data_IF_778833476873
#
_entry.id   IF_778833476873
#
_cell.length_a   1.000
_cell.length_b   1.000
_cell.length_c   1.000
_cell.angle_alpha   90.00
_cell.angle_beta   90.00
_cell.angle_gamma   90.00
#
_symmetry.space_group_name_H-M   'P 1'
#
loop_
_entity.id
_entity.type
_entity.pdbx_description
1 polymer ?
#
# COMPACT_ATOMS: atom_id res chain seq x y z
N UNK A 1 -3.97 -2.58 -20.84
CA UNK A 1 -4.38 -3.54 -19.54
C UNK A 1 -3.49 -2.87 -18.50
N UNK A 2 -4.28 -3.18 -17.15
CA UNK A 2 -3.99 -2.65 -16.59
C UNK A 2 -3.14 -3.11 -15.60
N UNK A 3 -2.04 -2.48 -14.76
CA UNK A 3 -0.60 -3.61 -14.11
C UNK A 3 -1.28 -3.46 -12.78
N UNK A 4 -1.20 -4.29 -11.92
CA UNK A 4 -1.56 -4.35 -10.37
C UNK A 4 -0.58 -4.59 -9.83
N UNK A 5 -0.35 -4.13 -8.38
CA UNK A 5 0.35 -4.55 -7.39
C UNK A 5 -0.02 -4.80 -5.82
N UNK A 6 0.08 -5.58 -5.39
CA UNK A 6 0.25 -5.19 -3.82
C UNK A 6 0.99 -5.00 -2.89
N UNK A 7 1.19 -4.31 -2.37
CA UNK A 7 2.83 -3.85 -1.46
C UNK A 7 2.25 -4.47 0.12
N UNK A 8 3.16 -5.14 1.04
CA UNK A 8 3.12 -4.99 2.50
C UNK A 8 4.01 -4.42 2.69
N UNK A 9 3.54 -4.17 4.48
CA UNK A 9 4.29 -3.50 5.47
C UNK A 9 4.45 -2.20 4.64
N UNK A 10 3.44 -1.66 4.29
CA UNK A 10 3.30 -0.09 3.64
C UNK A 10 2.26 1.21 4.31
N UNK A 11 2.83 0.91 5.15
CA UNK A 11 2.02 1.94 6.71
C UNK A 11 3.44 2.72 6.71
N UNK A 12 4.29 2.69 6.39
CA UNK A 12 5.59 2.97 6.66
C UNK A 12 6.80 3.08 6.18
N UNK A 13 7.93 3.75 6.17
CA UNK A 13 9.24 3.13 5.87
C UNK A 13 8.99 2.80 4.09
N UNK A 14 10.47 2.11 4.17
CA UNK A 14 10.51 1.37 2.70
C UNK A 14 9.22 1.04 1.79
N UNK A 15 8.43 0.35 2.88
CA UNK A 15 7.36 -0.58 2.03
C UNK A 15 6.49 1.14 1.15
N UNK A 16 5.62 1.82 2.26
CA UNK A 16 5.37 3.32 1.72
C UNK A 16 6.33 3.81 0.47
N UNK A 17 7.40 4.25 0.73
CA UNK A 17 8.13 4.31 -0.59
C UNK A 17 8.02 3.84 -1.98
N UNK A 18 8.20 2.41 -1.79
CA UNK A 18 8.09 1.67 -3.03
C UNK A 18 6.32 1.77 -3.05
N UNK A 19 5.41 1.76 -2.28
CA UNK A 19 3.88 1.59 -2.76
C UNK A 19 3.57 3.04 -3.61
N UNK A 20 4.23 4.20 -2.96
CA UNK A 20 4.32 5.45 -3.79
C UNK A 20 4.69 5.68 -5.12
N UNK A 21 5.94 4.57 -5.41
CA UNK A 21 6.58 5.15 -6.47
C UNK A 21 5.82 3.91 -7.41
N UNK A 22 5.01 2.70 -7.23
CA UNK A 22 4.83 1.99 -7.79
C UNK A 22 2.97 2.70 -8.50
N UNK A 23 2.32 3.36 -7.97
CA UNK A 23 1.38 4.20 -7.57
C UNK A 23 1.70 5.54 -8.95
N UNK A 24 3.08 5.96 -8.79
CA UNK A 24 3.23 6.72 -9.45
C UNK A 24 3.34 6.54 -11.66
N UNK A 25 4.07 5.09 -11.58
CA UNK A 25 4.04 4.06 -12.50
C UNK A 25 2.68 3.70 -13.05
N UNK A 26 2.14 4.46 -12.17
CA UNK A 26 -0.04 4.17 -13.25
C UNK A 26 0.16 2.56 -12.80
N UNK A 27 0.39 2.17 -11.59
CA UNK A 27 -0.20 0.76 -11.38
C UNK A 27 -1.54 1.01 -10.13
N UNK A 28 -2.92 0.21 -10.37
CA UNK A 28 -3.75 -0.06 -9.76
C UNK A 28 -3.10 -1.38 -8.35
N UNK A 29 -3.43 -0.59 -6.84
CA UNK A 29 -2.68 -1.12 -5.88
C UNK A 29 -3.62 -1.52 -4.96
N UNK A 30 -3.29 -2.64 -4.03
CA UNK A 30 -3.53 -2.81 -2.15
C UNK A 30 -1.82 -2.61 -1.58
N UNK A 31 -2.51 -1.58 -0.48
CA UNK A 31 -1.59 -1.96 0.59
C UNK A 31 -1.93 -2.63 1.36
N UNK A 32 -1.54 -3.58 2.40
CA UNK A 32 -1.72 -4.01 3.44
C UNK A 32 -0.45 -3.32 4.56
N UNK A 33 -0.88 -3.80 6.27
CA UNK A 33 -0.24 -2.75 7.14
C UNK A 33 -0.42 -4.20 8.75
N UNK A 34 0.74 -4.24 9.44
CA UNK A 34 0.21 -4.47 10.41
C UNK A 34 -0.78 -3.90 11.73
N UNK A 35 0.32 -3.12 11.96
CA UNK A 35 -0.43 -2.34 13.52
C UNK A 35 -0.53 -0.77 13.16
N UNK A 36 -0.05 -0.23 12.30
CA UNK A 36 -0.32 0.99 11.83
C UNK A 36 -1.37 1.60 10.70
N UNK A 37 -2.53 1.25 10.90
CA UNK A 37 -3.84 1.50 9.96
C UNK A 37 -4.01 3.05 9.52
N UNK A 38 -3.41 4.01 10.30
CA UNK A 38 -3.83 5.31 9.83
C UNK A 38 -2.61 5.39 9.39
N UNK A 39 -1.09 5.13 9.67
CA UNK A 39 -0.26 5.08 8.52
C UNK A 39 -0.54 4.81 7.22
N UNK A 40 -1.20 3.36 6.93
CA UNK A 40 -1.86 2.83 5.67
C UNK A 40 -2.92 3.98 5.13
N UNK A 41 -3.82 4.08 5.79
CA UNK A 41 -4.58 4.88 5.14
C UNK A 41 -4.29 6.24 4.56
N UNK A 42 -3.40 7.35 5.38
CA UNK A 42 -2.83 8.50 5.05
C UNK A 42 -1.49 7.85 3.29
N UNK A 43 -1.43 6.61 3.73
CA UNK A 43 -0.15 6.56 1.99
C UNK A 43 -1.57 5.93 1.49
N UNK A 44 -2.36 5.67 1.25
CA UNK A 44 -3.89 5.46 0.29
C UNK A 44 -4.12 6.65 -0.15
N UNK A 45 -3.95 7.75 0.82
CA UNK A 45 -4.56 8.90 0.64
C UNK A 45 -3.93 9.85 0.10
N UNK A 46 -2.63 9.52 -0.33
CA UNK A 46 -1.70 10.21 -0.76
C UNK A 46 -1.60 9.87 -2.49
N UNK A 47 -2.15 9.14 -3.08
CA UNK A 47 -2.59 9.09 -4.71
C UNK A 47 -4.07 7.81 -4.72
N UNK A 48 -4.84 8.45 -5.69
CA UNK A 48 -6.14 8.04 -5.59
C UNK A 48 -5.82 6.16 -6.40
N UNK A 49 -4.68 5.76 -6.66
CA UNK A 49 -5.07 4.52 -7.33
C UNK A 49 -4.07 2.93 -6.10
N UNK A 50 -4.24 4.05 -4.96
CA UNK A 50 -4.24 3.25 -3.46
C UNK A 50 -5.44 2.89 -3.26
N UNK A 51 -5.39 1.75 -2.79
CA UNK A 51 -6.69 1.22 -2.06
C UNK A 51 -5.68 0.06 -0.93
N UNK A 52 -6.41 0.93 0.23
CA UNK A 52 -6.15 0.37 1.36
C UNK A 52 -6.80 -1.39 1.96
N UNK A 53 -6.24 -2.14 2.00
CA UNK A 53 -6.85 -3.51 2.06
C UNK A 53 -6.39 -4.55 3.13
N UNK A 54 -7.28 -4.95 4.08
CA UNK A 54 -7.27 -6.44 4.75
C UNK A 54 -5.62 -5.98 5.58
N UNK A 55 -6.10 -6.31 7.13
CA UNK A 55 -4.90 -6.94 8.06
C UNK A 55 -4.22 -7.91 7.20
N UNK A 56 -3.17 -8.02 7.49
CA UNK A 56 -2.12 -8.62 6.66
C UNK A 56 -2.07 -10.35 7.75
N UNK A 57 -2.50 -11.38 6.71
CA UNK A 57 -2.58 -12.85 7.12
C UNK A 57 -0.79 -12.89 6.86
N UNK A 58 -0.17 -12.56 7.81
CA UNK A 58 1.55 -12.88 7.83
C UNK A 58 1.48 -13.14 9.04
N UNK A 59 1.37 -14.71 9.58
CA UNK A 59 1.72 -15.61 10.15
C UNK A 59 3.19 -14.95 11.18
N UNK A 60 2.50 -14.67 12.03
CA UNK A 60 2.43 -14.93 13.63
C UNK A 60 1.45 -14.54 14.53
#
# INVERSE_FOLDING_TARGET
MTKVAIVTASDSGIGKACALLLAQNGFDMGITWHSDERGAQETAKKRRNLVCGLRPFILT
#
